data_IF_200987805726
#
_entry.id   IF_200987805726
#
_cell.length_a   1.000
_cell.length_b   1.000
_cell.length_c   1.000
_cell.angle_alpha   90.00
_cell.angle_beta   90.00
_cell.angle_gamma   90.00
#
_symmetry.space_group_name_H-M   'P 1'
#
loop_
_entity.id
_entity.type
_entity.pdbx_description
1 polymer ?
#
# COMPACT_ATOMS: atom_id res chain seq x y z
N UNK A 1 -6.39 -15.14 6.64
CA UNK A 1 -8.13 -14.39 6.39
C UNK A 1 -7.98 -14.88 4.52
N UNK A 2 -9.13 -14.32 3.59
CA UNK A 2 -9.33 -14.11 2.38
C UNK A 2 -8.70 -12.78 2.29
N UNK A 3 -8.78 -11.76 3.64
CA UNK A 3 -8.29 -10.60 3.43
C UNK A 3 -6.53 -10.48 3.65
N UNK A 4 -6.36 -11.24 4.38
CA UNK A 4 -4.75 -11.45 4.06
C UNK A 4 -4.01 -11.14 2.91
N UNK A 5 -4.80 -12.74 1.94
CA UNK A 5 -4.07 -13.15 0.92
C UNK A 5 -3.67 -12.00 -0.22
N UNK A 6 -5.07 -10.77 -0.06
CA UNK A 6 -5.37 -9.80 -1.21
C UNK A 6 -4.76 -8.93 -0.87
N UNK A 7 -4.20 -8.64 0.65
CA UNK A 7 -3.20 -8.03 0.93
C UNK A 7 -1.83 -8.13 0.62
N UNK A 8 -1.45 -9.13 0.37
CA UNK A 8 0.32 -9.70 -0.04
C UNK A 8 -0.05 -9.71 -1.31
N UNK A 9 -0.85 -10.54 -2.11
CA UNK A 9 -0.57 -10.48 -3.53
C UNK A 9 -0.55 -8.60 -4.02
N UNK A 10 -1.75 -7.43 -3.76
CA UNK A 10 -1.23 -6.22 -3.90
C UNK A 10 0.18 -5.99 -3.55
N UNK A 11 0.57 -6.01 -2.23
CA UNK A 11 1.92 -5.94 -1.77
C UNK A 11 2.80 -6.47 -2.81
N UNK A 12 2.94 -7.86 -3.57
CA UNK A 12 3.51 -8.09 -4.02
C UNK A 12 3.89 -7.03 -5.83
N UNK A 13 2.65 -7.34 -6.23
CA UNK A 13 2.42 -6.59 -7.53
C UNK A 13 3.09 -5.26 -7.42
N UNK A 14 2.77 -4.29 -5.95
CA UNK A 14 3.13 -3.12 -5.76
C UNK A 14 4.99 -2.65 -5.34
N UNK A 15 5.49 -3.95 -4.78
CA UNK A 15 7.23 -4.05 -4.49
C UNK A 15 7.45 -4.22 -5.93
N UNK A 16 6.92 -5.55 -7.32
CA UNK A 16 7.32 -5.61 -8.53
C UNK A 16 7.73 -4.57 -9.29
N UNK A 17 7.08 -3.39 -9.58
CA UNK A 17 6.71 -2.74 -10.58
C UNK A 17 6.89 -1.21 -9.92
N UNK A 18 7.26 -0.05 -10.31
CA UNK A 18 6.80 1.12 -9.91
C UNK A 18 5.38 1.07 -10.51
N UNK A 19 4.32 1.87 -10.20
CA UNK A 19 2.86 1.63 -10.86
C UNK A 19 2.75 3.20 -12.01
N UNK A 20 2.73 2.41 -12.59
CA UNK A 20 2.27 3.50 -14.08
C UNK A 20 1.01 4.61 -14.10
N UNK A 21 0.65 4.32 -13.10
CA UNK A 21 -1.05 5.24 -12.44
C UNK A 21 -0.44 6.39 -11.49
N UNK A 22 0.29 6.20 -10.57
CA UNK A 22 1.20 6.68 -9.90
C UNK A 22 2.31 7.84 -10.79
N UNK A 23 3.03 7.38 -11.46
CA UNK A 23 4.03 7.45 -11.98
C UNK A 23 3.97 8.71 -12.77
N UNK A 24 2.65 9.01 -13.63
CA UNK A 24 1.56 10.20 -14.18
C UNK A 24 1.33 10.78 -13.26
N UNK A 25 1.05 10.74 -12.00
CA UNK A 25 0.48 11.55 -11.07
C UNK A 25 1.44 12.31 -10.29
N UNK A 26 2.07 11.50 -9.91
CA UNK A 26 2.90 12.01 -8.88
C UNK A 26 4.59 11.87 -9.53
N UNK A 27 5.19 11.72 -10.50
CA UNK A 27 6.48 11.28 -10.77
C UNK A 27 7.30 10.17 -10.62
N UNK A 28 7.54 9.67 -11.66
CA UNK A 28 8.41 7.71 -11.54
C UNK A 28 8.89 7.89 -10.32
N UNK A 29 9.82 9.29 -9.62
CA UNK A 29 10.13 9.17 -8.55
C UNK A 29 9.81 8.75 -7.32
N UNK A 30 8.47 9.59 -7.04
CA UNK A 30 7.53 8.77 -6.02
C UNK A 30 6.99 7.36 -6.80
N UNK A 31 6.72 7.13 -7.17
CA UNK A 31 6.02 5.52 -8.03
C UNK A 31 7.50 4.69 -7.40
N UNK A 32 8.63 4.69 -7.90
CA UNK A 32 9.91 3.86 -7.23
C UNK A 32 9.75 3.81 -5.92
N UNK A 33 9.73 5.15 -5.26
CA UNK A 33 9.43 5.52 -3.75
C UNK A 33 8.15 4.21 -3.04
N UNK A 34 7.54 4.53 -3.19
CA UNK A 34 6.34 3.68 -2.87
C UNK A 34 6.60 2.50 -3.53
N UNK A 35 7.12 1.33 -4.94
CA UNK A 35 7.30 0.64 -4.67
C UNK A 35 8.36 -0.02 -3.52
N UNK A 36 9.20 0.93 -3.39
CA UNK A 36 10.73 0.54 -2.54
C UNK A 36 9.93 0.14 -1.17
N UNK A 37 9.09 1.07 -0.48
CA UNK A 37 8.47 0.97 0.73
C UNK A 37 7.35 -0.76 0.90
N UNK A 38 6.51 -0.71 -0.18
CA UNK A 38 6.11 -1.98 -0.44
C UNK A 38 6.80 -3.45 -0.24
N UNK A 39 8.17 -3.14 -1.11
CA UNK A 39 9.18 -3.91 -0.77
C UNK A 39 9.51 -4.20 0.07
N UNK A 40 9.49 -3.81 1.35
CA UNK A 40 10.51 -3.52 2.52
C UNK A 40 9.34 -3.87 3.36
N UNK A 41 8.19 -3.81 3.04
CA UNK A 41 6.71 -4.45 3.85
C UNK A 41 6.70 -6.37 3.74
N UNK A 42 7.21 -5.99 2.34
CA UNK A 42 7.27 -7.69 1.88
C UNK A 42 7.91 -8.47 2.46
N UNK A 43 9.47 -7.75 2.38
CA UNK A 43 10.80 -8.40 3.24
C UNK A 43 10.26 -8.79 4.89
N UNK A 44 9.62 -7.99 5.40
CA UNK A 44 9.62 -7.99 6.92
C UNK A 44 8.17 -9.19 6.97
N UNK A 45 8.28 -10.09 5.76
CA UNK A 45 7.18 -11.16 6.13
C UNK A 45 5.64 -10.54 6.41
N UNK A 46 5.20 -9.49 5.66
CA UNK A 46 4.02 -8.94 5.13
C UNK A 46 2.93 -8.19 6.36
N UNK A 47 1.50 -9.50 6.21
CA UNK A 47 0.68 -9.41 7.13
C UNK A 47 1.10 -10.64 8.15
N UNK A 48 1.80 -11.10 7.41
CA UNK A 48 1.82 -13.26 8.11
C UNK A 48 2.66 -13.01 9.54
N UNK A 49 3.66 -11.74 9.53
CA UNK A 49 4.71 -11.57 10.70
C UNK A 49 3.90 -10.39 11.55
N UNK A 50 5.02 -10.13 12.75
CA UNK A 50 4.78 -9.08 13.14
C UNK A 50 4.68 -7.77 12.88
N UNK A 51 6.02 -8.18 12.85
CA UNK A 51 7.09 -7.04 11.93
C UNK A 51 6.69 -6.77 10.69
N UNK A 52 6.09 -7.51 9.56
CA UNK A 52 5.56 -7.01 8.47
C UNK A 52 3.94 -6.03 8.51
N UNK A 53 3.60 -6.55 9.77
CA UNK A 53 2.11 -5.85 10.10
C UNK A 53 2.76 -4.48 10.53
N UNK A 54 3.52 -4.35 11.45
CA UNK A 54 3.69 -2.82 11.78
C UNK A 54 4.16 -2.19 10.55
N UNK A 55 4.94 -2.75 9.73
CA UNK A 55 5.58 -2.26 8.55
C UNK A 55 4.65 -1.66 7.81
N UNK A 56 3.54 -2.67 7.42
CA UNK A 56 2.34 -2.42 6.53
C UNK A 56 1.60 -0.84 7.24
N UNK A 57 1.50 -0.70 8.93
CA UNK A 57 0.77 0.18 9.44
C UNK A 57 1.54 1.51 8.98
N UNK A 58 3.05 1.79 9.54
CA UNK A 58 3.85 2.55 9.24
C UNK A 58 3.64 2.89 7.68
N UNK A 59 3.51 2.10 6.64
CA UNK A 59 3.72 2.81 5.25
C UNK A 59 1.69 3.24 5.01
N UNK A 60 1.18 2.81 5.26
CA UNK A 60 -0.14 3.05 5.10
C UNK A 60 -0.49 4.62 5.66
N UNK A 61 0.05 4.84 7.04
CA UNK A 61 0.23 6.33 7.68
C UNK A 61 1.17 7.14 6.35
N UNK A 62 1.86 6.76 5.87
CA UNK A 62 3.17 7.51 5.14
C UNK A 62 2.36 8.04 3.84
N UNK A 63 1.37 6.64 3.28
CA UNK A 63 0.80 7.10 2.05
C UNK A 63 -0.15 8.19 2.30
N UNK A 64 -0.71 8.24 3.46
CA UNK A 64 -2.12 8.52 3.85
C UNK A 64 -1.44 10.34 4.24
N UNK A 65 -0.51 10.80 5.00
CA UNK A 65 0.26 12.06 4.62
C UNK A 65 0.29 12.43 3.51
N UNK A 66 1.22 11.73 2.81
CA UNK A 66 1.38 12.22 1.34
C UNK A 66 0.43 13.21 0.51
N UNK A 67 -0.89 12.40 0.73
CA UNK A 67 -2.01 12.43 -0.16
C UNK A 67 -2.54 13.88 0.45
N UNK A 68 -2.79 13.98 1.91
CA UNK A 68 -3.02 14.48 2.42
C UNK A 68 -2.55 16.46 2.44
N UNK A 69 -1.13 16.40 2.33
CA UNK A 69 -0.84 17.75 2.12
C UNK A 69 -0.04 17.39 0.51
N UNK A 70 -0.65 16.75 -0.18
CA UNK A 70 -0.72 16.99 -1.93
C UNK A 70 -2.23 17.08 -2.95
N UNK A 71 -3.23 17.27 -1.99
CA UNK A 71 -4.10 17.14 -3.14
C UNK A 71 -4.66 18.05 -4.27
N UNK A 72 -4.92 17.70 -5.97
CA UNK A 72 -6.08 17.06 -5.81
C UNK A 72 -6.38 15.62 -6.52
N UNK A 73 -6.51 14.76 -6.10
CA UNK A 73 -8.01 14.31 -6.43
C UNK A 73 -8.15 13.05 -7.23
N UNK A 74 -6.92 11.84 -7.46
CA UNK A 74 -7.94 10.93 -8.13
C UNK A 74 -6.88 9.71 -8.78
N UNK A 75 -5.50 9.67 -8.35
CA UNK A 75 -4.54 8.80 -8.07
C UNK A 75 -4.41 7.82 -6.77
N UNK A 76 -5.03 8.43 -5.50
CA UNK A 76 -4.71 8.31 -4.12
C UNK A 76 -5.85 7.51 -4.09
N UNK A 77 -6.80 7.10 -5.06
CA UNK A 77 -8.38 6.25 -4.68
C UNK A 77 -8.21 4.96 -4.79
N UNK A 78 -7.60 4.22 -5.99
CA UNK A 78 -7.50 3.23 -6.48
C UNK A 78 -6.62 2.19 -5.55
N UNK A 79 -5.00 2.14 -5.42
CA UNK A 79 -3.94 1.66 -4.91
C UNK A 79 -4.24 1.91 -3.18
N UNK A 80 -4.79 3.31 -2.67
CA UNK A 80 -5.44 3.15 -0.83
C UNK A 80 -6.62 2.59 -1.02
N UNK A 81 -7.43 2.73 -2.06
CA UNK A 81 -8.97 2.08 -1.46
C UNK A 81 -8.85 0.73 -1.50
N UNK A 82 -8.10 -0.15 -2.69
CA UNK A 82 -7.77 -1.22 -2.52
C UNK A 82 -6.99 -2.16 -1.42
N UNK A 83 -6.36 -0.70 -0.51
CA UNK A 83 -5.58 -1.19 0.59
C UNK A 83 -6.20 -1.22 1.62
N UNK A 84 -6.97 -0.55 1.71
CA UNK A 84 -7.89 0.12 2.73
C UNK A 84 -9.26 -0.85 2.98
N UNK A 85 -9.89 -1.18 1.79
CA UNK A 85 -10.95 -2.10 1.31
C UNK A 85 -10.47 -3.19 2.12
N UNK A 86 -9.08 -3.63 1.94
CA UNK A 86 -9.04 -5.18 2.52
C UNK A 86 -8.70 -4.73 3.80
N UNK A 87 -8.19 -4.05 4.74
CA UNK A 87 -8.41 -3.57 5.74
C UNK A 87 -9.19 -3.42 6.66
N UNK A 88 -10.52 -2.78 6.35
CA UNK A 88 -11.77 -2.91 6.23
C UNK A 88 -12.32 -4.39 6.53
N UNK A 89 -12.21 -4.86 5.77
CA UNK A 89 -13.52 -6.31 5.15
C UNK A 89 -12.44 -7.50 6.43
N UNK A 90 -11.21 -7.20 7.18
CA UNK A 90 -10.74 -7.95 8.05
C UNK A 90 -11.66 -7.40 9.42
N UNK A 91 -12.02 -6.38 9.54
CA UNK A 91 -12.46 -5.66 10.27
C UNK A 91 -13.78 -5.95 10.97
N UNK A 92 -14.63 -6.06 10.09
CA UNK A 92 -15.93 -6.20 9.66
C UNK A 92 -16.58 -8.08 9.99
N UNK A 93 -15.52 -9.12 9.62
CA UNK A 93 -15.47 -10.32 9.82
C UNK A 93 -15.01 -10.86 11.30
N UNK A 94 -14.81 -10.14 12.16
CA UNK A 94 -13.99 -10.28 13.46
C UNK A 94 -15.11 -10.14 14.50
#
# INVERSE_FOLDING_TARGET
SWGDATVESHLAILAGTPDTHIARKLGGAEAARIAGRAGEVVAAGGVRTREGRTALAAFDAELRDARNSRNPGATADLTCAALFVVILEDDWNS
#
